data_IF_658162431717
#
_entry.id   IF_658162431717
#
_cell.length_a   1.000
_cell.length_b   1.000
_cell.length_c   1.000
_cell.angle_alpha   90.00
_cell.angle_beta   90.00
_cell.angle_gamma   90.00
#
_symmetry.space_group_name_H-M   'P 1'
#
loop_
_entity.id
_entity.type
_entity.pdbx_description
1 polymer ?
#
# COMPACT_ATOMS: atom_id res chain seq x y z
N UNK A 1 3.21 -10.64 -13.84
CA UNK A 1 3.99 -10.39 -12.58
C UNK A 1 2.58 -9.25 -11.94
N UNK A 2 1.80 -10.02 -10.98
CA UNK A 2 0.81 -9.53 -10.54
C UNK A 2 1.07 -7.79 -9.66
N UNK A 3 2.26 -7.98 -8.87
CA UNK A 3 2.37 -6.89 -8.30
C UNK A 3 4.05 -6.22 -8.84
N UNK A 4 4.16 -4.63 -8.48
CA UNK A 4 5.22 -4.13 -8.40
C UNK A 4 5.51 -3.37 -7.38
N UNK A 5 6.88 -3.27 -6.81
CA UNK A 5 7.33 -2.35 -6.01
C UNK A 5 8.57 -1.81 -6.41
N UNK A 6 8.10 0.16 -6.06
CA UNK A 6 9.18 1.23 -6.71
C UNK A 6 9.17 1.95 -5.92
N UNK A 7 10.37 3.00 -6.17
CA UNK A 7 10.32 4.12 -6.45
C UNK A 7 9.08 5.29 -6.81
N UNK A 8 8.82 5.70 -5.58
CA UNK A 8 7.52 6.31 -6.07
C UNK A 8 8.13 8.05 -6.28
N UNK A 9 8.20 8.97 -7.41
CA UNK A 9 8.29 9.98 -8.07
C UNK A 9 8.74 11.27 -7.50
N UNK A 10 7.81 11.34 -6.42
CA UNK A 10 7.98 12.14 -5.25
C UNK A 10 8.77 11.77 -3.65
N UNK A 11 9.72 10.85 -4.32
CA UNK A 11 10.48 10.03 -3.14
C UNK A 11 9.37 9.10 -1.79
N UNK A 12 10.04 8.54 -1.58
CA UNK A 12 9.46 7.11 -0.78
C UNK A 12 8.90 6.02 -1.87
N UNK A 13 8.18 4.62 -1.24
CA UNK A 13 7.87 3.61 -1.70
C UNK A 13 6.88 3.59 -2.02
N UNK A 14 6.35 3.23 -3.49
CA UNK A 14 4.89 2.49 -4.20
C UNK A 14 5.05 1.11 -4.11
N UNK A 15 3.88 0.84 -3.97
CA UNK A 15 3.15 -0.50 -4.98
C UNK A 15 2.30 -0.59 -5.94
N UNK A 16 2.32 -1.32 -7.17
CA UNK A 16 1.41 -1.56 -8.43
C UNK A 16 0.70 -2.66 -8.24
N UNK A 17 -0.90 -2.88 -8.34
CA UNK A 17 -1.28 -3.97 -8.73
C UNK A 17 -1.92 -3.79 -10.48
N UNK A 18 -1.08 -4.28 -11.34
CA UNK A 18 -0.90 -4.90 -12.38
C UNK A 18 -2.06 -5.30 -13.30
N UNK A 19 -2.59 -6.11 -12.68
CA UNK A 19 -4.13 -6.60 -12.94
C UNK A 19 -5.41 -5.83 -12.48
N UNK A 20 -6.94 -6.27 -13.01
CA UNK A 20 -7.67 -5.77 -12.59
C UNK A 20 -7.94 -6.26 -11.14
N UNK A 21 -8.59 -5.36 -9.82
CA UNK A 21 -8.78 -3.92 -10.23
C UNK A 21 -7.18 -3.32 -10.48
N UNK A 22 -7.25 -2.71 -10.77
CA UNK A 22 -5.67 -1.58 -11.59
C UNK A 22 -5.11 -0.44 -10.08
N UNK A 23 -4.25 -0.29 -9.13
CA UNK A 23 -3.85 0.49 -8.84
C UNK A 23 -2.47 0.64 -8.52
N UNK A 24 -2.27 2.06 -7.95
CA UNK A 24 -1.21 2.40 -7.06
C UNK A 24 -1.07 3.22 -5.98
N UNK A 25 -0.58 2.68 -5.10
CA UNK A 25 -0.63 3.04 -3.35
C UNK A 25 0.98 3.17 -3.27
N UNK A 26 1.55 4.44 -2.57
CA UNK A 26 2.60 4.68 -1.62
C UNK A 26 2.02 4.12 0.48
N UNK A 27 3.23 3.58 0.16
CA UNK A 27 3.47 3.09 2.04
C UNK A 27 4.78 3.34 2.34
N UNK A 28 4.35 2.90 3.98
CA UNK A 28 5.60 3.12 4.62
C UNK A 28 5.30 2.31 6.26
N UNK A 29 6.54 1.53 6.87
CA UNK A 29 6.53 1.49 7.81
C UNK A 29 6.41 2.08 9.08
N UNK A 30 5.77 1.33 10.25
CA UNK A 30 6.08 2.37 11.89
C UNK A 30 5.36 3.53 11.91
N UNK A 31 5.90 4.47 12.59
CA UNK A 31 4.75 5.59 12.71
C UNK A 31 4.01 6.12 11.60
N UNK A 32 3.11 5.89 11.24
CA UNK A 32 1.78 6.74 10.85
C UNK A 32 2.61 8.18 9.96
N UNK A 33 3.10 9.12 9.06
CA UNK A 33 3.41 10.57 8.52
C UNK A 33 2.15 10.94 8.49
N UNK A 34 1.44 11.60 9.43
CA UNK A 34 0.81 12.30 9.59
C UNK A 34 0.57 13.39 9.21
N UNK A 35 2.32 14.39 8.98
CA UNK A 35 1.82 14.96 8.19
C UNK A 35 2.32 15.51 6.98
N UNK A 36 2.82 13.97 6.07
CA UNK A 36 2.56 13.88 4.86
C UNK A 36 1.73 13.12 4.39
N UNK A 37 0.59 13.05 4.67
CA UNK A 37 -0.86 12.24 3.57
C UNK A 37 -1.93 13.81 4.03
N UNK A 38 -2.35 13.89 2.81
CA UNK A 38 -3.69 14.68 3.06
C UNK A 38 -4.62 14.41 3.30
N UNK A 39 -5.87 14.86 3.98
CA UNK A 39 -6.61 14.74 4.54
C UNK A 39 -7.82 14.59 3.48
N UNK A 40 -8.27 13.19 3.49
CA UNK A 40 -8.87 12.46 2.05
C UNK A 40 -8.30 11.80 1.38
N UNK A 41 -7.37 11.65 1.68
CA UNK A 41 -6.46 10.17 0.77
C UNK A 41 -7.16 9.07 1.44
N UNK A 42 -6.75 8.19 0.84
CA UNK A 42 -7.53 6.98 1.42
C UNK A 42 -6.75 6.24 2.17
N UNK A 43 -7.04 5.27 2.70
CA UNK A 43 -5.98 5.04 4.09
C UNK A 43 -6.28 3.59 4.51
N UNK A 44 -5.43 2.21 4.04
CA UNK A 44 -5.54 1.31 4.79
C UNK A 44 -3.95 1.28 5.93
N UNK A 45 -4.40 0.57 6.85
CA UNK A 45 -3.45 -0.01 8.01
C UNK A 45 -3.47 -1.37 8.18
N UNK A 46 -2.36 -2.31 7.94
CA UNK A 46 -2.23 -3.11 8.42
C UNK A 46 -1.14 -3.25 9.78
N UNK A 47 -1.57 -3.44 11.23
CA UNK A 47 -0.98 -3.26 12.62
C UNK A 47 -0.15 -3.64 13.07
N UNK A 48 0.06 -5.17 11.83
CA UNK A 48 1.36 -5.91 11.96
C UNK A 48 1.16 -6.57 13.56
N UNK A 49 2.19 -6.80 14.04
CA UNK A 49 2.83 -6.97 15.45
C UNK A 49 2.48 -5.91 16.28
N UNK A 50 2.53 -4.91 16.09
CA UNK A 50 2.75 -3.70 16.63
C UNK A 50 3.10 -2.40 15.87
N UNK A 51 3.27 -1.05 16.48
CA UNK A 51 3.02 0.07 16.23
C UNK A 51 4.26 0.22 14.63
N UNK A 52 5.79 -0.55 15.30
CA UNK A 52 6.87 -0.77 14.54
C UNK A 52 6.45 -1.17 13.49
N UNK A 53 5.85 -1.99 13.43
CA UNK A 53 5.48 -3.62 12.21
C UNK A 53 3.93 -3.31 11.62
N UNK A 54 3.92 -2.08 11.64
CA UNK A 54 2.32 -1.73 11.27
C UNK A 54 2.84 -0.80 9.85
N UNK A 55 2.08 -1.17 8.40
CA UNK A 55 2.38 -0.89 7.30
C UNK A 55 0.98 -0.04 7.09
N UNK A 56 1.40 0.89 6.37
CA UNK A 56 0.34 1.79 5.68
C UNK A 56 0.40 2.26 4.34
N UNK A 57 -0.72 1.80 3.84
CA UNK A 57 -0.93 2.24 2.16
C UNK A 57 -1.77 3.35 2.38
N UNK A 58 -1.24 4.65 1.15
CA UNK A 58 -2.03 5.48 1.44
C UNK A 58 -1.79 6.28 -0.15
N UNK A 59 -2.57 7.59 -0.60
CA UNK A 59 -2.32 8.04 -2.17
C UNK A 59 -2.49 7.27 -2.83
N UNK A 60 -3.93 6.67 -2.71
CA UNK A 60 -4.37 5.30 -3.80
C UNK A 60 -4.89 6.18 -5.18
N UNK A 61 -4.82 5.67 -6.12
CA UNK A 61 -4.73 6.14 -7.63
C UNK A 61 -5.48 4.76 -8.18
N UNK A 62 -6.67 5.09 -8.43
CA UNK A 62 -7.24 3.89 -9.48
C UNK A 62 -7.52 3.73 -10.65
N UNK A 63 -7.06 3.04 -11.58
CA UNK A 63 -7.48 3.40 -12.92
C UNK A 63 -9.05 3.24 -13.55
N UNK A 64 -9.70 2.70 -12.81
CA UNK A 64 -11.28 2.36 -13.49
C UNK A 64 -12.12 1.72 -12.73
N UNK A 65 -11.96 0.86 -11.54
CA UNK A 65 -12.75 0.51 -10.87
C UNK A 65 -12.51 -0.15 -9.32
N UNK A 66 -13.21 0.63 -8.58
CA UNK A 66 -12.55 0.99 -7.13
C UNK A 66 -13.31 -0.71 -6.86
N UNK A 67 -13.23 -1.55 -6.42
CA UNK A 67 -13.64 -3.01 -5.69
C UNK A 67 -14.44 -3.17 -4.89
N UNK A 68 -15.22 -3.84 -4.49
CA UNK A 68 -16.32 -3.77 -3.38
C UNK A 68 -15.19 -4.12 -2.28
N UNK A 69 -16.29 -3.69 -1.02
CA UNK A 69 -15.80 -3.87 0.27
C UNK A 69 -14.48 -5.06 0.77
N UNK A 70 -15.02 -6.03 0.18
CA UNK A 70 -14.47 -7.72 0.36
C UNK A 70 -13.69 -7.60 -0.53
N UNK A 71 -13.72 -7.63 -1.81
CA UNK A 71 -12.40 -7.96 -2.73
C UNK A 71 -11.30 -6.20 -2.51
N UNK A 72 -11.49 -5.12 -1.91
CA UNK A 72 -10.73 -4.66 -1.47
C UNK A 72 -9.97 -5.13 -0.11
N UNK A 73 -10.90 -5.31 1.27
CA UNK A 73 -10.28 -6.35 1.97
C UNK A 73 -9.01 -7.42 1.70
N UNK A 74 -9.52 -8.13 0.75
CA UNK A 74 -8.52 -8.92 0.29
C UNK A 74 -7.48 -8.48 -0.89
N UNK A 75 -7.39 -7.85 -1.31
CA UNK A 75 -6.56 -7.17 -2.03
C UNK A 75 -5.65 -5.52 -1.00
N UNK A 76 -6.00 -5.76 -0.60
CA UNK A 76 -4.93 -4.40 0.65
C UNK A 76 -4.12 -5.61 1.37
N UNK A 77 -4.91 -6.85 1.96
CA UNK A 77 -4.03 -8.05 2.79
C UNK A 77 -2.93 -8.54 1.77
N UNK A 78 -3.91 -8.57 0.06
CA UNK A 78 -2.55 -9.24 -0.69
C UNK A 78 -1.36 -8.14 -0.34
N UNK A 79 -1.51 -7.17 -0.77
CA UNK A 79 -0.58 -5.81 -0.76
C UNK A 79 0.40 -5.94 0.45
N UNK A 80 -0.20 -5.87 1.36
CA UNK A 80 0.90 -5.90 2.68
C UNK A 80 1.68 -6.91 2.80
N UNK A 81 1.16 -8.42 2.20
CA UNK A 81 1.86 -9.28 2.07
C UNK A 81 2.94 -9.28 1.16
N UNK A 82 3.02 -8.22 -0.24
CA UNK A 82 4.14 -8.24 -1.17
C UNK A 82 5.10 -7.19 -0.49
N UNK A 83 4.27 -6.14 -0.02
CA UNK A 83 5.09 -5.52 0.76
C UNK A 83 5.82 -6.07 1.77
N UNK A 84 5.83 -7.10 3.23
CA UNK A 84 6.11 -7.90 3.53
C UNK A 84 7.85 -8.88 3.31
N UNK A 85 7.31 -9.39 2.03
CA UNK A 85 7.97 -10.06 1.23
C UNK A 85 9.35 -9.30 0.39
N UNK A 86 9.07 -7.98 0.01
CA UNK A 86 9.79 -7.19 -0.49
C UNK A 86 10.98 -6.89 1.20
N UNK A 87 10.76 -6.29 1.89
CA UNK A 87 11.38 -6.03 3.08
C UNK A 87 12.50 -7.04 3.79
N UNK A 88 11.66 -8.53 3.83
CA UNK A 88 12.57 -9.59 4.10
C UNK A 88 13.51 -10.04 2.74
N UNK A 89 13.19 -9.50 1.43
CA UNK A 89 14.23 -10.06 0.57
C UNK A 89 15.55 -9.17 0.60
N UNK A 90 15.34 -8.01 0.89
CA UNK A 90 16.08 -6.80 0.89
C UNK A 90 16.10 -6.17 -0.13
N UNK A 91 15.23 -4.79 0.36
CA UNK A 91 15.16 -3.54 -0.38
C UNK A 91 16.65 -3.16 -0.94
#
# INVERSE_FOLDING_TARGET
MTWKIENHPKGGLQIAHLVSPRFTARWTTGEFPIEGVREGAFFWTDEGSGLDDAIHLYDFAWDYLVPDQEQLSQLMANATSEIERYIMTGA
#
